data_IF_701636426022
#
_entry.id   IF_701636426022
#
_cell.length_a   1.000
_cell.length_b   1.000
_cell.length_c   1.000
_cell.angle_alpha   90.00
_cell.angle_beta   90.00
_cell.angle_gamma   90.00
#
_symmetry.space_group_name_H-M   'P 1'
#
loop_
_entity.id
_entity.type
_entity.pdbx_description
1 polymer ?
#
# COMPACT_ATOMS: atom_id res chain seq x y z
N UNK A 1 24.26 29.80 -2.82
CA UNK A 1 24.16 29.98 -3.83
C UNK A 1 23.92 28.59 -4.54
N UNK A 2 22.88 28.64 -5.52
CA UNK A 2 22.29 27.76 -6.19
C UNK A 2 21.21 26.92 -5.67
N UNK A 3 19.89 27.13 -5.73
CA UNK A 3 19.07 27.00 -6.54
C UNK A 3 18.10 25.04 -6.46
N UNK A 4 17.31 25.01 -6.56
CA UNK A 4 16.08 25.13 -7.39
C UNK A 4 14.51 24.26 -6.58
N UNK A 5 13.38 24.74 -6.27
CA UNK A 5 12.37 24.16 -7.18
C UNK A 5 12.33 23.01 -6.58
N UNK A 6 11.10 22.54 -5.84
CA UNK A 6 10.26 21.77 -6.00
C UNK A 6 8.68 21.63 -4.99
N UNK A 7 8.27 23.12 -6.03
CA UNK A 7 6.45 22.88 -5.85
C UNK A 7 5.95 22.13 -6.61
N UNK A 8 5.74 20.85 -6.29
CA UNK A 8 5.24 19.97 -6.48
C UNK A 8 3.24 20.54 -6.61
N UNK A 9 2.30 21.06 -6.85
CA UNK A 9 1.23 20.87 -6.89
C UNK A 9 0.67 19.73 -7.85
N UNK A 10 0.11 18.24 -6.98
CA UNK A 10 -0.51 17.79 -8.22
C UNK A 10 -2.10 18.22 -7.33
N UNK A 11 -2.60 19.20 -7.44
CA UNK A 11 -3.68 19.44 -7.51
C UNK A 11 -4.64 18.49 -8.24
N UNK A 12 -5.01 17.16 -7.76
CA UNK A 12 -6.38 16.21 -8.37
C UNK A 12 -7.68 16.89 -8.25
N UNK A 13 -7.88 17.78 -8.83
CA UNK A 13 -9.16 18.01 -9.39
C UNK A 13 -9.91 16.67 -9.79
N UNK A 14 -10.48 15.88 -8.49
CA UNK A 14 -11.53 14.61 -8.56
C UNK A 14 -12.68 15.60 -9.74
N UNK A 15 -12.59 15.09 -10.65
CA UNK A 15 -13.80 15.12 -11.78
C UNK A 15 -14.34 14.31 -12.18
N UNK A 16 -15.10 13.92 -10.50
CA UNK A 16 -15.97 13.51 -10.71
C UNK A 16 -17.33 14.15 -11.20
N UNK A 17 -17.70 14.00 -12.60
CA UNK A 17 -18.98 13.95 -13.23
C UNK A 17 -19.59 13.44 -13.09
N UNK A 18 -21.15 13.17 -12.74
CA UNK A 18 -21.83 12.65 -12.07
C UNK A 18 -22.69 12.05 -13.49
N UNK A 19 -22.39 10.48 -13.77
CA UNK A 19 -23.11 9.76 -15.09
C UNK A 19 -24.77 9.89 -14.05
N UNK A 20 -25.33 10.81 -14.82
CA UNK A 20 -26.72 10.77 -14.42
C UNK A 20 -27.28 10.19 -15.52
N UNK A 21 -28.06 8.40 -14.90
CA UNK A 21 -28.92 7.68 -15.88
C UNK A 21 -29.78 7.92 -16.23
N UNK A 22 -29.90 8.17 -17.64
CA UNK A 22 -31.63 8.77 -18.29
C UNK A 22 -32.58 7.33 -17.60
N UNK A 23 -33.49 7.43 -16.26
CA UNK A 23 -34.17 6.42 -16.05
C UNK A 23 -35.15 5.99 -17.24
N UNK A 24 -35.13 5.27 -17.55
CA UNK A 24 -36.12 4.47 -18.38
C UNK A 24 -37.78 4.00 -17.84
N UNK A 25 -38.35 4.19 -18.12
CA UNK A 25 -39.87 5.15 -18.14
C UNK A 25 -40.41 2.92 -17.91
N UNK A 26 -40.14 2.66 -16.44
CA UNK A 26 -41.40 1.72 -15.58
C UNK A 26 -41.50 0.40 -16.26
N UNK A 27 -41.60 -0.06 -17.09
CA UNK A 27 -42.63 -1.24 -17.83
C UNK A 27 -42.21 -2.34 -18.73
N UNK A 28 -40.88 -2.32 -19.42
CA UNK A 28 -40.73 -2.83 -20.98
C UNK A 28 -39.50 -2.99 -20.96
N UNK A 29 -38.48 -3.10 -20.50
CA UNK A 29 -37.14 -2.23 -20.59
C UNK A 29 -36.23 -3.05 -19.23
N UNK A 30 -36.74 -4.55 -18.88
CA UNK A 30 -35.89 -5.32 -17.66
C UNK A 30 -34.99 -6.09 -18.35
N UNK A 31 -33.77 -6.36 -17.97
CA UNK A 31 -32.85 -5.26 -17.38
C UNK A 31 -32.47 -4.10 -17.85
N UNK A 32 -32.56 -2.89 -16.93
CA UNK A 32 -32.05 -1.94 -17.54
C UNK A 32 -30.64 -1.81 -18.47
N UNK A 33 -30.63 -1.47 -19.90
CA UNK A 33 -29.62 -1.11 -20.84
C UNK A 33 -28.34 -0.11 -19.56
N UNK A 34 -27.47 -0.97 -19.36
CA UNK A 34 -26.04 0.63 -18.55
C UNK A 34 -25.47 0.59 -19.42
N UNK A 35 -25.13 1.89 -20.30
CA UNK A 35 -24.11 2.64 -20.75
C UNK A 35 -23.06 2.78 -20.15
N UNK A 36 -21.79 1.82 -20.32
CA UNK A 36 -20.42 2.08 -19.43
C UNK A 36 -19.76 3.17 -20.41
N UNK A 37 -19.75 4.09 -19.86
CA UNK A 37 -18.80 4.97 -20.42
C UNK A 37 -17.80 5.16 -19.79
N UNK A 38 -16.64 4.60 -20.28
CA UNK A 38 -15.00 4.83 -19.73
C UNK A 38 -14.75 6.36 -20.58
N UNK A 39 -14.22 6.69 -19.59
CA UNK A 39 -13.10 8.36 -20.07
C UNK A 39 -11.84 7.61 -20.54
N UNK A 40 -11.50 6.67 -19.84
CA UNK A 40 -9.89 6.02 -20.17
C UNK A 40 -9.65 4.90 -20.95
N UNK A 41 -8.49 5.39 -21.61
CA UNK A 41 -8.18 4.47 -22.89
C UNK A 41 -7.94 3.09 -22.34
N UNK A 42 -7.86 1.75 -22.71
CA UNK A 42 -6.70 0.41 -22.45
C UNK A 42 -5.68 0.83 -22.22
N UNK A 43 -4.97 1.75 -22.61
CA UNK A 43 -3.40 1.72 -22.55
C UNK A 43 -3.30 2.82 -21.14
N UNK A 44 -3.84 3.71 -21.09
CA UNK A 44 -4.32 4.70 -19.57
C UNK A 44 -4.22 3.45 -18.69
N UNK A 45 -5.47 2.65 -18.71
CA UNK A 45 -6.07 1.87 -18.14
C UNK A 45 -4.92 0.95 -16.93
N UNK A 46 -3.75 0.06 -18.54
CA UNK A 46 -2.78 -0.87 -18.56
C UNK A 46 -1.88 0.16 -17.58
N UNK A 47 -1.40 1.55 -18.00
CA UNK A 47 -0.62 2.32 -17.52
C UNK A 47 -0.72 2.24 -15.53
N UNK A 48 -1.57 2.85 -15.41
CA UNK A 48 -2.36 3.09 -13.60
C UNK A 48 -2.20 2.14 -13.28
N UNK A 49 -2.47 0.75 -13.71
CA UNK A 49 -2.12 -0.83 -13.35
C UNK A 49 -0.72 -1.00 -12.75
N UNK A 50 -0.13 -1.11 -13.73
CA UNK A 50 1.55 -1.11 -13.70
C UNK A 50 1.82 -0.03 -12.47
N UNK A 51 1.61 0.85 -12.19
CA UNK A 51 2.30 1.90 -11.49
C UNK A 51 1.45 1.45 -10.14
N UNK A 52 0.20 1.34 -10.08
CA UNK A 52 -0.66 0.89 -8.66
C UNK A 52 0.18 0.10 -8.34
N UNK A 53 0.34 -1.21 -8.92
CA UNK A 53 1.35 -2.89 -8.51
C UNK A 53 2.69 -2.44 -8.26
N UNK A 54 3.58 -1.74 -9.07
CA UNK A 54 4.86 -0.94 -8.50
C UNK A 54 4.92 -0.21 -6.98
N UNK A 55 4.14 0.49 -6.91
CA UNK A 55 3.84 1.05 -5.37
C UNK A 55 2.87 0.55 -4.49
N UNK A 56 3.03 -1.41 -4.73
CA UNK A 56 2.05 -1.90 -3.71
C UNK A 56 0.72 -1.39 -3.11
N UNK A 57 0.26 -0.79 -4.22
CA UNK A 57 -1.18 -0.25 -3.86
C UNK A 57 -2.19 -1.45 -4.31
N UNK A 58 -2.11 -2.54 -4.95
CA UNK A 58 -2.80 -3.54 -5.79
C UNK A 58 -2.94 -4.58 -4.74
N UNK A 59 -3.88 -5.11 -4.35
CA UNK A 59 -3.99 -6.79 -3.33
C UNK A 59 -3.83 -7.57 -4.69
N UNK A 60 -3.64 -8.44 -4.08
CA UNK A 60 -3.87 -10.16 -4.97
C UNK A 60 -4.74 -11.16 -3.50
N UNK A 61 -5.70 -11.88 -3.85
CA UNK A 61 -6.04 -12.94 -3.33
C UNK A 61 -7.15 -12.40 -2.50
N UNK A 62 -7.89 -12.91 -1.32
CA UNK A 62 -8.84 -12.59 -0.39
C UNK A 62 -8.42 -11.67 0.60
N UNK A 63 -7.38 -11.24 0.21
CA UNK A 63 -6.97 -10.02 1.78
C UNK A 63 -7.30 -8.49 0.69
N UNK A 64 -8.16 -8.14 1.28
CA UNK A 64 -9.14 -6.85 0.96
C UNK A 64 -8.10 -5.44 1.18
N UNK A 65 -6.88 -6.06 2.37
CA UNK A 65 -6.07 -4.66 2.38
C UNK A 65 -4.95 -4.76 1.66
N UNK A 66 -4.17 -3.61 1.35
CA UNK A 66 -2.90 -3.25 0.28
C UNK A 66 -1.86 -4.05 1.94
N UNK A 67 -0.92 -4.73 1.51
CA UNK A 67 0.17 -4.71 2.22
C UNK A 67 0.62 -3.44 2.12
N UNK A 68 0.87 -2.92 3.80
CA UNK A 68 1.39 -1.79 4.20
C UNK A 68 3.09 -2.08 3.70
N UNK A 69 3.43 -1.01 3.28
CA UNK A 69 5.44 -1.06 2.71
C UNK A 69 5.90 -0.67 3.84
N UNK A 70 6.60 -1.74 4.25
CA UNK A 70 7.27 -1.97 5.58
C UNK A 70 8.39 -0.73 4.66
N UNK A 71 9.11 0.10 5.58
CA UNK A 71 10.58 0.70 5.01
C UNK A 71 11.37 -0.42 5.59
N UNK A 72 12.73 -0.22 4.87
CA UNK A 72 13.51 -0.88 4.28
C UNK A 72 14.62 -0.79 5.41
N UNK A 73 15.08 -1.86 6.30
CA UNK A 73 15.94 -2.11 7.03
C UNK A 73 17.27 -1.15 6.44
N UNK A 74 17.62 0.01 8.01
CA UNK A 74 18.62 0.74 7.72
C UNK A 74 19.59 -0.11 8.03
N UNK A 75 19.98 -0.89 8.57
CA UNK A 75 20.96 -2.05 9.24
C UNK A 75 21.15 -3.56 8.35
N UNK A 76 22.57 -3.42 8.39
CA UNK A 76 22.95 -4.84 7.65
C UNK A 76 22.59 -5.85 8.39
N UNK A 77 22.32 -6.73 7.96
CA UNK A 77 22.62 -8.59 9.06
C UNK A 77 23.55 -8.71 9.33
N UNK A 78 24.64 -8.07 9.12
CA UNK A 78 26.19 -8.24 9.62
C UNK A 78 26.42 -7.52 10.92
N UNK A 79 25.61 -6.32 10.97
CA UNK A 79 25.56 -4.88 12.20
C UNK A 79 24.25 -5.84 13.24
N UNK A 80 23.68 -5.96 12.58
CA UNK A 80 22.40 -7.31 13.48
C UNK A 80 23.20 -7.97 14.45
N UNK A 81 24.02 -9.22 13.51
CA UNK A 81 24.61 -10.16 14.00
C UNK A 81 25.65 -9.27 15.16
N UNK A 82 26.87 -8.71 14.63
CA UNK A 82 27.56 -7.80 15.58
C UNK A 82 26.77 -7.06 17.28
N UNK A 83 25.75 -6.84 17.03
CA UNK A 83 25.03 -5.90 17.66
C UNK A 83 24.24 -7.32 18.82
N UNK A 84 24.14 -8.28 18.58
CA UNK A 84 23.66 -9.32 19.49
C UNK A 84 24.83 -10.21 19.78
N UNK A 85 26.03 -10.09 19.67
CA UNK A 85 27.02 -10.98 20.02
C UNK A 85 27.50 -10.01 20.94
N UNK A 86 27.45 -8.51 21.13
CA UNK A 86 27.93 -7.80 21.70
C UNK A 86 26.43 -7.53 22.92
N UNK A 87 25.39 -7.34 22.69
CA UNK A 87 24.33 -7.82 24.03
C UNK A 87 24.65 -9.02 24.72
N UNK A 88 25.13 -10.27 23.73
CA UNK A 88 24.90 -11.25 24.71
C UNK A 88 26.60 -11.23 25.84
N UNK A 89 27.55 -10.41 24.97
CA UNK A 89 28.54 -10.53 25.96
C UNK A 89 28.79 -9.63 27.17
N UNK A 90 27.29 -8.79 27.49
CA UNK A 90 26.73 -7.65 28.36
C UNK A 90 26.14 -8.57 29.40
N UNK A 91 25.49 -9.85 29.39
CA UNK A 91 25.15 -10.37 30.28
C UNK A 91 23.76 -10.85 29.46
N UNK A 92 22.61 -12.20 29.58
CA UNK A 92 21.66 -12.48 29.32
C UNK A 92 20.60 -11.43 28.61
N UNK A 93 20.96 -11.64 27.57
CA UNK A 93 19.83 -10.70 26.20
C UNK A 93 18.25 -11.45 27.23
N UNK A 94 17.28 -10.75 28.17
CA UNK A 94 16.12 -11.62 28.52
C UNK A 94 15.43 -11.54 27.54
N UNK A 95 15.24 -13.10 27.21
CA UNK A 95 14.17 -14.07 26.28
C UNK A 95 13.55 -13.66 26.92
N UNK A 96 12.66 -13.34 27.85
CA UNK A 96 11.41 -13.69 28.98
C UNK A 96 10.34 -12.60 28.54
N UNK A 97 8.86 -12.98 28.12
CA UNK A 97 8.13 -12.48 27.81
C UNK A 97 7.17 -12.25 28.65
N UNK A 98 7.56 -11.30 29.81
CA UNK A 98 7.28 -10.75 30.93
C UNK A 98 7.53 -12.06 32.33
N UNK A 99 9.10 -12.37 33.10
CA UNK A 99 8.65 -12.17 34.09
C UNK A 99 8.33 -13.77 34.98
N UNK A 100 9.07 -14.75 34.08
CA UNK A 100 9.66 -15.82 34.87
C UNK A 100 11.44 -16.51 35.21
N UNK A 101 11.49 -16.37 36.19
CA UNK A 101 13.03 -16.17 36.06
C UNK A 101 12.84 -17.89 35.99
N UNK A 102 14.26 -18.26 35.06
CA UNK A 102 15.13 -19.44 34.65
C UNK A 102 15.78 -19.93 36.33
N UNK A 103 15.16 -20.26 37.13
CA UNK A 103 15.83 -21.01 38.11
C UNK A 103 16.15 -22.39 37.45
N UNK A 104 17.47 -21.89 36.40
CA UNK A 104 17.82 -23.61 36.09
C UNK A 104 18.59 -24.33 37.67
N UNK A 105 18.63 -26.13 37.83
CA UNK A 105 18.80 -27.02 38.34
C UNK A 105 20.13 -26.53 39.55
#
# INVERSE_FOLDING_TARGET
>A
MKTIASVLLISASLAGTAAYAAEPSGELDYPPTITQTSQLTRAQVIAELQQARAAGQVTFGDIDEPVTQVAASTVTRAQVHAEAVQANAHGPVAFDGEGYPNTGA
#
